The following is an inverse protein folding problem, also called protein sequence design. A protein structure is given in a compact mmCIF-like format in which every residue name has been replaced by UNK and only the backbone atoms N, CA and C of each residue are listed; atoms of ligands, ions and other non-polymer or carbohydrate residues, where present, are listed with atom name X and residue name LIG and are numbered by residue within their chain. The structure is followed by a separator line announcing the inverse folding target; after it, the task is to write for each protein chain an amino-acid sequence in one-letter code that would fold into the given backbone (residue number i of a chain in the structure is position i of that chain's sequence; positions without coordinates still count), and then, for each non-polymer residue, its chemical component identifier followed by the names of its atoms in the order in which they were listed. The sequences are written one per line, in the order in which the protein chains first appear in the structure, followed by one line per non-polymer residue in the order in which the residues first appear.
data_IF_292240560828
#
_entry.id   IF_292240560828
#
_cell.length_a   1.000
_cell.length_b   1.000
_cell.length_c   1.000
_cell.angle_alpha   90.00
_cell.angle_beta   90.00
_cell.angle_gamma   90.00
#
_symmetry.space_group_name_H-M   'P 1'
#
loop_
_entity.id
_entity.type
_entity.pdbx_description
1 polymer ?
#
# COMPACT_ATOMS: atom_id res chain seq x y z
N UNK A 1 -35.44 7.38 22.55
CA UNK A 1 -33.98 7.34 21.66
C UNK A 1 -33.87 5.69 21.62
N UNK A 2 -33.90 5.49 20.33
CA UNK A 2 -33.62 4.53 19.48
C UNK A 2 -31.94 4.24 19.12
N UNK A 3 -31.23 2.93 19.37
CA UNK A 3 -30.31 2.69 19.21
C UNK A 3 -29.64 2.85 17.68
N UNK A 4 -28.89 3.18 17.48
CA UNK A 4 -28.80 3.33 15.88
C UNK A 4 -28.19 1.68 15.80
N UNK A 5 -28.82 1.26 14.44
CA UNK A 5 -28.97 -0.23 13.95
C UNK A 5 -27.42 -0.65 13.64
N UNK A 6 -26.56 -1.04 14.25
CA UNK A 6 -25.01 -1.59 14.23
C UNK A 6 -25.26 -2.58 12.61
N UNK A 7 -24.86 -2.54 11.36
CA UNK A 7 -24.86 -2.92 10.05
C UNK A 7 -23.70 -3.80 9.87
N UNK A 8 -23.90 -5.28 10.29
CA UNK A 8 -22.67 -6.06 9.92
C UNK A 8 -21.79 -5.88 8.93
N UNK A 9 -20.36 -5.56 9.31
CA UNK A 9 -19.44 -4.71 7.79
C UNK A 9 -18.86 -5.85 7.90
N UNK A 10 -18.53 -6.37 6.66
CA UNK A 10 -17.28 -7.53 6.24
C UNK A 10 -15.91 -6.66 6.02
N UNK A 11 -14.54 -6.93 6.70
CA UNK A 11 -13.35 -6.73 6.09
C UNK A 11 -12.37 -7.77 6.12
N UNK A 12 -11.64 -7.49 4.94
CA UNK A 12 -10.79 -8.72 5.12
C UNK A 12 -9.70 -9.11 6.03
N UNK A 13 -9.40 -10.41 6.17
CA UNK A 13 -8.17 -10.67 7.46
C UNK A 13 -7.29 -10.91 6.78
N UNK A 14 -7.01 -11.64 5.41
CA UNK A 14 -5.82 -12.18 5.17
C UNK A 14 -5.48 -12.15 3.68
N UNK A 15 -4.52 -11.33 3.37
CA UNK A 15 -4.53 -11.21 1.47
C UNK A 15 -3.47 -12.09 0.96
N UNK A 16 -3.67 -13.11 0.13
CA UNK A 16 -2.50 -14.44 0.14
C UNK A 16 -2.59 -13.81 -1.69
N UNK A 17 -1.04 -14.31 -1.54
CA UNK A 17 -0.56 -14.13 -2.91
C UNK A 17 0.82 -12.46 -2.72
N UNK A 18 1.43 -12.76 -4.18
CA UNK A 18 2.24 -11.48 -4.10
C UNK A 18 2.25 -11.10 -5.50
N UNK A 19 2.47 -9.88 -5.48
CA UNK A 19 2.67 -9.15 -7.12
C UNK A 19 3.55 -9.45 -7.96
N UNK A 20 4.12 -9.91 -8.85
CA UNK A 20 6.06 -10.53 -9.18
C UNK A 20 5.95 -9.91 -10.05
N UNK A 21 5.02 -8.96 -10.95
CA UNK A 21 5.43 -7.31 -11.39
C UNK A 21 6.43 -6.21 -11.01
N UNK A 22 6.69 -6.36 -10.12
CA UNK A 22 7.52 -5.33 -9.12
C UNK A 22 8.63 -5.79 -8.64
N UNK A 23 10.20 -5.10 -9.16
CA UNK A 23 11.08 -5.68 -8.38
C UNK A 23 11.50 -5.40 -7.15
N UNK A 24 11.56 -5.72 -6.22
CA UNK A 24 11.88 -5.65 -4.99
C UNK A 24 10.77 -5.66 -4.10
N UNK A 25 9.50 -6.52 -4.30
CA UNK A 25 8.15 -6.12 -3.71
C UNK A 25 8.14 -6.80 -2.67
N UNK A 26 9.19 -7.12 -1.98
CA UNK A 26 9.16 -8.07 -0.53
C UNK A 26 10.12 -7.24 0.68
N UNK A 27 10.19 -6.29 1.00
CA UNK A 27 10.55 -5.57 2.35
C UNK A 27 10.60 -5.86 3.46
N UNK A 28 12.02 -5.77 4.11
CA UNK A 28 11.60 -5.77 5.99
C UNK A 28 11.27 -4.41 6.11
N UNK A 29 10.19 -4.71 7.16
CA UNK A 29 10.17 -3.55 7.83
C UNK A 29 11.15 -3.54 8.69
N UNK A 30 10.96 -4.63 9.54
CA UNK A 30 11.63 -5.23 10.93
C UNK A 30 12.07 -6.60 9.96
N UNK A 31 12.84 -7.22 11.67
CA UNK A 31 12.55 -8.91 11.72
C UNK A 31 11.22 -9.65 11.45
N UNK A 32 10.69 -9.25 12.07
CA UNK A 32 9.20 -9.65 12.17
C UNK A 32 8.30 -9.24 11.32
N UNK A 33 8.18 -7.89 10.36
CA UNK A 33 7.52 -7.59 9.77
C UNK A 33 7.65 -7.23 8.51
N UNK A 34 7.08 -8.15 6.99
CA UNK A 34 7.62 -7.56 5.65
C UNK A 34 6.23 -7.10 5.09
N UNK A 35 6.75 -6.09 4.33
CA UNK A 35 5.72 -5.39 3.96
C UNK A 35 6.23 -5.93 2.42
N UNK A 36 4.78 -6.39 1.48
CA UNK A 36 4.56 -6.40 0.02
C UNK A 36 3.53 -5.70 -0.66
N UNK A 37 3.28 -5.71 -2.03
CA UNK A 37 2.11 -5.75 -2.49
C UNK A 37 1.24 -6.82 -2.50
N UNK A 38 -0.34 -7.09 -2.99
CA UNK A 38 -1.19 -7.85 -2.90
C UNK A 38 -2.20 -7.54 -4.00
N UNK A 39 -2.11 -7.79 -5.23
CA UNK A 39 -3.25 -6.75 -5.86
C UNK A 39 -2.96 -5.59 -5.84
N UNK A 40 -4.20 -5.05 -5.34
CA UNK A 40 -4.93 -3.47 -5.17
C UNK A 40 -4.68 -3.18 -3.68
N UNK A 41 -3.69 -3.84 -2.99
CA UNK A 41 -3.35 -3.57 -1.43
C UNK A 41 -1.92 -3.41 -1.13
N UNK A 42 -1.47 -3.00 -0.58
CA UNK A 42 -0.17 -2.87 0.44
C UNK A 42 -0.62 -3.89 1.50
N UNK A 43 -0.04 -4.96 1.80
CA UNK A 43 0.23 -5.62 2.70
C UNK A 43 1.47 -5.52 3.67
N UNK A 44 1.20 -5.46 5.19
CA UNK A 44 2.21 -5.52 5.77
C UNK A 44 1.55 -6.44 7.03
N UNK A 45 3.01 -7.78 6.79
CA UNK A 45 2.34 -9.10 7.05
C UNK A 45 3.43 -9.35 8.67
N UNK A 46 2.97 -9.19 9.74
CA UNK A 46 3.84 -9.67 10.99
C UNK A 46 3.71 -11.19 10.63
N UNK A 47 5.32 -11.65 10.70
CA UNK A 47 5.16 -12.87 10.40
C UNK A 47 5.29 -14.13 11.95
N UNK A 48 5.76 -13.29 12.91
CA UNK A 48 5.63 -14.06 14.05
C UNK A 48 4.12 -13.98 14.97
N UNK A 49 3.52 -13.50 14.66
CA UNK A 49 1.92 -13.23 15.10
C UNK A 49 1.05 -13.76 14.09
N UNK A 50 1.83 -14.26 12.55
CA UNK A 50 0.40 -14.65 11.52
C UNK A 50 -0.96 -13.64 11.43
N UNK A 51 -0.20 -11.96 11.56
CA UNK A 51 -1.53 -11.36 11.44
C UNK A 51 -0.43 -10.54 10.28
N UNK A 52 -2.05 -9.82 9.79
CA UNK A 52 -2.08 -8.95 8.33
C UNK A 52 -2.70 -7.34 8.77
N UNK A 53 -1.87 -6.39 8.48
CA UNK A 53 -2.63 -5.45 8.23
C UNK A 53 -2.19 -4.83 6.82
N UNK A 54 -3.31 -3.71 6.38
CA UNK A 54 -3.45 -3.20 5.19
C UNK A 54 -3.61 -2.12 4.33
N UNK A 55 -3.30 -1.37 3.51
CA UNK A 55 -3.15 -0.07 3.22
C UNK A 55 -3.90 -0.65 1.99
N UNK A 56 -5.28 0.24 1.26
CA UNK A 56 -5.78 0.47 -0.13
C UNK A 56 -5.41 1.47 -0.54
N UNK A 57 -4.16 1.19 -1.95
CA UNK A 57 -3.92 2.15 -2.89
C UNK A 57 -5.29 2.68 -3.43
N UNK A 58 -4.81 4.17 -3.45
CA UNK A 58 -5.73 5.22 -4.05
C UNK A 58 -6.49 5.03 -4.80
N UNK A 59 -6.73 4.04 -5.63
CA UNK A 59 -7.31 3.53 -6.69
C UNK A 59 -7.40 2.35 -7.26
N UNK A 60 -8.22 1.41 -6.88
CA UNK A 60 -8.29 -0.36 -7.53
C UNK A 60 -8.07 -0.91 -9.09
N UNK A 61 -8.06 0.30 -9.81
CA UNK A 61 -7.67 0.14 -11.07
C UNK A 61 -5.66 0.30 -10.63
N UNK A 62 -5.17 0.90 -10.19
CA UNK A 62 -4.00 1.30 -10.41
C UNK A 62 -3.16 -0.17 -9.64
N UNK A 63 -2.09 -0.60 -10.92
CA UNK A 63 -0.85 -1.08 -10.72
C UNK A 63 0.10 -0.51 -9.79
N UNK A 64 1.06 -1.37 -9.33
CA UNK A 64 1.66 -1.29 -8.39
C UNK A 64 3.03 -1.38 -9.16
N UNK A 65 3.96 -0.50 -9.54
CA UNK A 65 5.57 -0.49 -10.82
C UNK A 65 6.70 -0.69 -10.28
N UNK A 66 6.56 0.06 -8.81
CA UNK A 66 8.00 0.47 -7.82
C UNK A 66 7.45 0.59 -6.42
N UNK A 67 8.29 0.58 -5.91
CA UNK A 67 8.36 0.41 -4.42
C UNK A 67 9.26 0.97 -3.67
N UNK A 68 9.56 1.23 -2.71
CA UNK A 68 10.93 1.93 -1.66
C UNK A 68 10.42 2.55 -0.23
N UNK A 69 11.22 1.05 0.98
CA UNK A 69 10.95 1.45 2.24
C UNK A 69 11.72 2.41 2.82
N UNK A 70 11.23 3.38 3.69
CA UNK A 70 12.15 4.50 4.64
C UNK A 70 11.90 3.43 5.99
N UNK A 71 12.92 2.52 6.37
CA UNK A 71 12.37 2.08 7.85
C UNK A 71 12.81 2.92 8.78
N UNK A 72 13.90 3.94 8.59
CA UNK A 72 13.92 5.05 10.07
C UNK A 72 12.66 5.73 10.00
N UNK A 73 11.91 5.56 9.28
CA UNK A 73 10.57 6.71 9.07
C UNK A 73 9.14 6.36 9.34
N UNK A 74 9.58 4.70 9.16
CA UNK A 74 8.04 3.78 8.71
C UNK A 74 7.45 4.45 7.28
N UNK A 75 7.95 4.84 6.31
CA UNK A 75 7.31 5.34 5.13
C UNK A 75 7.60 5.00 4.33
N UNK A 76 6.73 4.35 2.93
CA UNK A 76 6.92 3.82 1.86
C UNK A 76 6.53 3.98 0.67
N UNK A 77 7.06 4.53 0.19
CA UNK A 77 6.89 5.10 -1.43
C UNK A 77 6.52 4.14 -2.62
N UNK A 78 5.46 4.41 -2.79
CA UNK A 78 4.45 3.71 -3.55
C UNK A 78 4.46 3.91 -5.04
N UNK A 79 4.64 3.62 -6.17
CA UNK A 79 4.35 4.30 -7.73
C UNK A 79 3.29 3.32 -8.39
N UNK A 80 2.45 4.00 -8.56
CA UNK A 80 1.08 3.39 -9.45
C UNK A 80 0.71 4.18 -10.63
N UNK A 81 1.03 2.68 -11.47
CA UNK A 81 0.64 3.44 -12.94
C UNK A 81 -1.24 2.79 -13.07
N UNK A 82 -1.90 3.76 -13.65
CA UNK A 82 -3.44 3.33 -13.93
C UNK A 82 -3.80 3.26 -15.89
N UNK A 83 -4.57 3.13 -16.36
CA UNK A 83 -5.00 2.81 -17.83
C UNK A 83 -5.62 4.15 -18.42
N UNK A 84 -6.32 4.93 -17.68
CA UNK A 84 -7.17 5.61 -17.81
C UNK A 84 -6.34 7.31 -17.39
N UNK A 85 -5.46 6.98 -15.95
CA UNK A 85 -4.77 7.94 -15.13
C UNK A 85 -3.48 8.32 -15.37
N UNK A 86 -2.76 9.49 -14.76
CA UNK A 86 -1.79 10.31 -14.52
C UNK A 86 -0.52 8.72 -13.59
N UNK A 87 0.07 8.46 -13.97
CA UNK A 87 0.68 8.04 -13.01
C UNK A 87 1.44 8.33 -11.80
N UNK A 88 0.98 8.11 -10.90
CA UNK A 88 1.35 9.37 -9.64
C UNK A 88 2.32 8.24 -8.40
N UNK A 89 2.83 9.31 -7.75
CA UNK A 89 3.76 8.72 -6.54
C UNK A 89 3.30 8.75 -5.29
N UNK A 90 2.58 8.08 -4.50
CA UNK A 90 2.42 7.98 -2.93
C UNK A 90 3.01 7.49 -1.83
N UNK A 91 3.06 8.31 -0.89
CA UNK A 91 3.81 8.33 0.29
C UNK A 91 2.85 7.79 1.36
N UNK A 92 3.06 6.43 2.07
CA UNK A 92 1.94 6.08 3.25
C UNK A 92 3.16 5.61 4.29
N UNK A 93 2.36 6.15 5.16
CA UNK A 93 2.92 6.01 6.79
C UNK A 93 2.18 5.00 7.44
N UNK A 94 3.27 4.31 7.70
CA UNK A 94 2.89 2.39 8.21
C UNK A 94 2.69 2.23 9.60
N UNK A 95 2.50 3.91 10.03
CA UNK A 95 2.33 3.81 11.78
C UNK A 95 1.11 3.82 11.74
N UNK A 96 0.38 5.37 10.95
CA UNK A 96 -0.80 6.02 10.75
C UNK A 96 -1.94 5.02 9.96
N UNK A 97 -0.95 4.19 9.39
CA UNK A 97 -1.88 3.54 7.78
C UNK A 97 -2.64 4.89 6.50
N UNK A 98 -1.94 5.96 7.13
CA UNK A 98 -3.02 7.10 6.21
C UNK A 98 -1.76 7.45 4.94
N UNK A 99 -2.04 7.81 3.75
CA UNK A 99 -1.41 8.17 2.63
C UNK A 99 -1.36 9.66 2.54
N UNK A 100 0.12 10.01 2.22
CA UNK A 100 0.46 11.47 1.98
C UNK A 100 0.62 11.81 0.51
N UNK A 101 -0.22 11.58 -0.18
CA UNK A 101 -0.10 11.88 -1.63
C UNK A 101 0.84 13.15 -2.60
N UNK A 102 1.88 12.99 -2.93
CA UNK A 102 2.99 13.82 -3.50
C UNK A 102 1.97 13.89 -5.27
N UNK A 103 0.70 14.57 -4.99
CA UNK A 103 0.04 15.04 -6.84
C UNK A 103 1.28 15.61 -7.43
N UNK A 104 1.67 14.60 -8.39
CA UNK A 104 2.01 14.68 -9.91
C UNK A 104 3.27 15.70 -10.25
N UNK A 105 4.51 15.59 -10.38
CA UNK A 105 5.33 16.40 -10.84
C UNK A 105 5.20 17.23 -11.89
N UNK A 106 4.70 18.10 -11.83
CA UNK A 106 4.62 19.10 -13.40
C UNK A 106 5.97 19.09 -13.96
N UNK A 107 6.30 18.04 -15.20
CA UNK A 107 7.53 18.28 -15.54
C UNK A 107 8.70 17.28 -15.86
N UNK A 108 8.11 16.07 -16.27
CA UNK A 108 9.54 15.15 -16.71
C UNK A 108 9.21 15.71 -18.53
N UNK A 109 9.72 16.68 -19.11
CA UNK A 109 10.01 17.57 -20.15
C UNK A 109 11.18 16.49 -20.51
N UNK A 110 11.49 15.72 -21.71
CA UNK A 110 12.47 14.92 -22.12
C UNK A 110 13.50 15.77 -22.65
N UNK A 111 14.86 15.77 -21.88
CA UNK A 111 15.55 16.39 -22.14
C UNK A 111 16.44 15.24 -23.14
#
# INVERSE_FOLDING_TARGET
MSRPMMIPTLSPKFFFGLTTQVNGNCLFLNENEIVYPASGVLVIHNTAHHKQKYIHLAEPQKVITAMALCINKNVIAVAEKGDKKKPTISIYDLDSMNEKTINSVNGFENR
#
